data_IF_168588728041
#
_entry.id   IF_168588728041
#
_cell.length_a   1.000
_cell.length_b   1.000
_cell.length_c   1.000
_cell.angle_alpha   90.00
_cell.angle_beta   90.00
_cell.angle_gamma   90.00
#
_symmetry.space_group_name_H-M   'P 1'
#
loop_
_entity.id
_entity.type
_entity.pdbx_description
1 polymer ?
#
# COMPACT_ATOMS: atom_id res chain seq x y z
N UNK A 1 -10.71 16.91 22.18
CA UNK A 1 -11.17 15.44 22.64
C UNK A 1 -10.91 15.33 24.02
N UNK A 2 -12.15 14.83 24.81
CA UNK A 2 -12.29 14.62 26.01
C UNK A 2 -11.42 13.27 26.22
N UNK A 3 -10.36 13.68 26.94
CA UNK A 3 -9.70 12.24 27.24
C UNK A 3 -10.47 11.48 28.40
N UNK A 4 -10.78 10.33 28.02
CA UNK A 4 -11.61 8.91 28.22
C UNK A 4 -12.83 8.79 28.09
N UNK A 5 -12.64 9.59 26.56
CA UNK A 5 -14.87 8.70 26.01
C UNK A 5 -13.98 7.49 25.24
N UNK A 6 -12.92 7.66 24.84
CA UNK A 6 -12.76 6.33 23.97
C UNK A 6 -11.22 5.94 24.58
N UNK A 7 -11.50 4.71 24.99
CA UNK A 7 -10.36 3.45 25.27
C UNK A 7 -10.68 3.51 26.98
N UNK A 8 -10.54 3.89 27.76
CA UNK A 8 -10.43 3.96 29.54
C UNK A 8 -12.34 3.97 30.20
N UNK A 9 -11.99 5.10 29.72
CA UNK A 9 -13.92 5.44 30.94
C UNK A 9 -14.99 4.41 29.95
N UNK A 10 -14.99 4.54 28.54
CA UNK A 10 -15.99 3.44 28.40
C UNK A 10 -16.18 2.17 27.98
N UNK A 11 -14.57 1.45 28.01
CA UNK A 11 -14.56 0.37 27.73
C UNK A 11 -14.66 -0.10 29.36
N UNK A 12 -14.09 0.40 30.55
CA UNK A 12 -14.29 0.16 31.92
C UNK A 12 -15.61 0.00 31.86
N UNK A 13 -16.74 1.53 32.03
CA UNK A 13 -18.12 1.30 32.01
C UNK A 13 -18.89 0.56 31.42
N UNK A 14 -18.15 -0.11 29.87
CA UNK A 14 -19.23 -1.06 29.25
C UNK A 14 -18.71 -2.36 29.20
N UNK A 15 -17.82 -2.65 30.05
CA UNK A 15 -16.83 -4.03 30.93
C UNK A 15 -16.50 -4.35 29.73
N UNK A 16 -15.91 -3.67 28.61
CA UNK A 16 -14.81 -3.93 27.54
C UNK A 16 -13.48 -3.97 27.93
N UNK A 17 -12.98 -3.40 29.37
CA UNK A 17 -11.73 -3.55 29.78
C UNK A 17 -11.61 -4.40 30.38
N UNK A 18 -10.82 -5.33 30.12
CA UNK A 18 -10.28 -6.88 30.61
C UNK A 18 -9.21 -6.29 31.80
N UNK A 19 -9.55 -6.62 32.81
CA UNK A 19 -9.07 -7.03 34.53
C UNK A 19 -8.35 -8.64 34.72
N UNK A 20 -7.50 -8.61 35.23
CA UNK A 20 -7.02 -9.48 35.67
C UNK A 20 -8.06 -10.13 36.82
N UNK A 21 -8.96 -10.10 36.77
CA UNK A 21 -9.85 -10.97 37.53
C UNK A 21 -10.81 -10.87 36.93
N UNK A 22 -11.22 -10.64 36.28
CA UNK A 22 -11.99 -11.05 34.84
C UNK A 22 -11.79 -12.00 33.54
N UNK A 23 -12.34 -13.49 33.63
CA UNK A 23 -12.02 -13.97 32.32
C UNK A 23 -13.07 -14.61 31.73
N UNK A 24 -13.20 -14.12 30.45
CA UNK A 24 -14.65 -14.26 30.03
C UNK A 24 -14.43 -15.65 29.33
N UNK A 25 -16.14 -16.10 29.27
CA UNK A 25 -16.10 -17.53 28.70
C UNK A 25 -16.75 -17.25 27.01
N UNK A 26 -15.78 -17.65 26.15
CA UNK A 26 -15.63 -17.25 24.68
C UNK A 26 -16.58 -18.70 24.15
N UNK A 27 -17.10 -18.64 22.86
CA UNK A 27 -18.26 -19.26 22.65
C UNK A 27 -17.12 -20.00 21.30
N UNK A 28 -15.56 -19.69 21.13
CA UNK A 28 -14.53 -20.33 20.20
C UNK A 28 -13.16 -19.09 20.82
N UNK A 29 -11.69 -19.98 20.09
CA UNK A 29 -10.71 -19.35 20.49
C UNK A 29 -9.68 -19.28 20.02
N UNK A 30 -9.38 -18.26 19.05
CA UNK A 30 -8.04 -18.32 18.17
C UNK A 30 -6.97 -18.13 18.79
N UNK A 31 -5.75 -18.81 18.67
CA UNK A 31 -4.32 -18.61 18.88
C UNK A 31 -3.74 -18.57 17.71
N UNK A 32 -2.43 -17.72 17.77
CA UNK A 32 -1.42 -16.97 16.87
C UNK A 32 -0.11 -16.98 17.41
N UNK A 33 0.91 -17.40 17.23
CA UNK A 33 2.40 -17.24 17.35
C UNK A 33 2.25 -16.50 16.73
N UNK A 34 2.99 -15.43 17.24
CA UNK A 34 3.30 -13.59 16.63
C UNK A 34 4.58 -13.96 16.16
N UNK A 35 5.26 -15.18 16.62
CA UNK A 35 6.55 -15.28 15.93
C UNK A 35 6.59 -15.83 14.53
N UNK A 36 5.74 -16.41 13.90
CA UNK A 36 5.14 -17.01 12.71
C UNK A 36 5.34 -15.93 11.99
N UNK A 37 5.00 -15.11 12.38
CA UNK A 37 4.56 -13.41 10.97
C UNK A 37 6.18 -13.25 10.51
N UNK A 38 5.83 -13.39 9.57
CA UNK A 38 6.79 -12.82 8.34
C UNK A 38 6.46 -11.30 7.56
N UNK A 39 7.30 -11.00 6.58
CA UNK A 39 6.85 -10.01 5.81
C UNK A 39 6.35 -10.51 4.53
N UNK A 40 5.07 -10.35 4.11
CA UNK A 40 4.31 -10.73 3.33
C UNK A 40 3.52 -9.60 2.55
N UNK A 41 3.46 -10.18 0.99
CA UNK A 41 2.35 -9.28 0.32
C UNK A 41 0.76 -9.96 0.68
N UNK A 42 -0.18 -9.27 -0.34
CA UNK A 42 -1.39 -10.04 -0.73
C UNK A 42 -1.59 -10.08 -2.51
N UNK A 43 -2.09 -10.90 -2.67
CA UNK A 43 -2.52 -10.96 -4.36
C UNK A 43 -1.73 -12.14 -5.16
N UNK A 44 -2.06 -11.64 -6.24
CA UNK A 44 -2.69 -11.21 -7.20
C UNK A 44 -4.18 -10.74 -7.39
N UNK A 45 -4.72 -12.05 -6.70
CA UNK A 45 -6.43 -11.80 -7.40
C UNK A 45 -6.88 -11.17 -5.87
N UNK A 46 -6.96 -11.85 -4.71
CA UNK A 46 -7.61 -11.47 -3.80
C UNK A 46 -6.53 -11.10 -2.83
N UNK A 47 -7.48 -10.33 -1.39
CA UNK A 47 -6.31 -9.85 -0.24
C UNK A 47 -6.34 -10.47 0.42
N UNK A 48 -6.87 -12.23 0.55
CA UNK A 48 -6.43 -13.04 1.40
C UNK A 48 -5.07 -13.99 0.82
N UNK A 49 -5.21 -13.63 -0.15
CA UNK A 49 -4.46 -14.65 -0.88
C UNK A 49 -2.46 -14.30 -0.41
N UNK A 50 -2.19 -14.29 0.35
CA UNK A 50 -1.11 -14.61 1.26
C UNK A 50 0.30 -14.79 0.57
N UNK A 51 1.44 -14.47 0.11
CA UNK A 51 2.65 -15.08 -0.22
C UNK A 51 3.90 -13.59 0.69
N UNK A 52 4.42 -14.65 1.10
CA UNK A 52 5.76 -14.23 2.06
C UNK A 52 6.56 -13.60 0.59
N UNK A 53 7.27 -12.24 1.41
CA UNK A 53 8.39 -11.47 0.43
C UNK A 53 9.12 -12.14 0.16
N UNK A 54 10.05 -13.31 0.71
CA UNK A 54 11.02 -13.89 0.25
C UNK A 54 10.60 -14.68 -1.12
N UNK A 55 9.44 -15.29 -1.41
CA UNK A 55 9.38 -16.21 -2.52
C UNK A 55 8.53 -15.10 -3.42
N UNK A 56 8.15 -14.09 -3.45
CA UNK A 56 6.83 -12.92 -3.66
C UNK A 56 7.28 -13.45 -5.43
N UNK A 57 8.66 -13.20 -5.85
CA UNK A 57 9.39 -13.20 -7.46
C UNK A 57 8.83 -14.72 -7.73
N UNK A 58 8.70 -15.73 -7.55
CA UNK A 58 8.59 -16.85 -8.06
C UNK A 58 7.25 -17.52 -8.01
N UNK A 59 6.55 -17.02 -7.00
CA UNK A 59 5.26 -17.16 -6.84
C UNK A 59 4.60 -16.34 -8.04
N UNK A 60 4.76 -15.07 -8.43
CA UNK A 60 4.46 -14.38 -9.42
C UNK A 60 4.49 -15.28 -10.36
N UNK A 61 6.33 -15.58 -10.97
CA UNK A 61 6.30 -16.43 -12.13
C UNK A 61 5.11 -17.39 -12.25
N UNK A 62 4.87 -18.18 -11.33
CA UNK A 62 3.93 -19.50 -11.04
C UNK A 62 2.54 -19.23 -11.43
N UNK A 63 2.35 -18.05 -10.79
CA UNK A 63 0.82 -17.49 -10.84
C UNK A 63 0.79 -16.62 -12.30
N UNK A 64 0.96 -15.87 -13.15
CA UNK A 64 1.13 -15.68 -14.53
C UNK A 64 1.25 -17.13 -15.49
N UNK A 65 2.13 -18.21 -15.52
CA UNK A 65 1.81 -19.50 -16.15
C UNK A 65 1.09 -19.89 -15.41
N UNK A 66 0.60 -20.10 -14.69
CA UNK A 66 -0.35 -21.27 -14.52
C UNK A 66 -2.29 -21.19 -14.27
N UNK A 67 -2.24 -20.00 -13.57
CA UNK A 67 -3.68 -19.36 -13.49
C UNK A 67 -3.89 -17.99 -14.50
N UNK A 68 -3.05 -17.28 -14.71
CA UNK A 68 -2.89 -15.95 -16.19
C UNK A 68 -2.58 -16.88 -17.19
N UNK A 69 -1.89 -17.97 -17.31
CA UNK A 69 -1.68 -18.25 -18.55
C UNK A 69 -1.25 -17.53 -19.77
N UNK A 70 -0.23 -16.71 -19.12
CA UNK A 70 0.10 -15.18 -19.94
C UNK A 70 1.97 -15.83 -19.80
N UNK A 71 2.47 -15.57 -21.08
CA UNK A 71 3.86 -15.55 -20.94
C UNK A 71 4.86 -14.48 -20.29
N UNK A 72 5.37 -14.61 -19.32
CA UNK A 72 6.61 -14.10 -18.65
C UNK A 72 7.36 -13.28 -20.00
N UNK A 73 8.04 -12.18 -19.92
CA UNK A 73 8.86 -11.64 -20.87
C UNK A 73 8.57 -10.76 -21.97
N UNK A 74 7.28 -10.89 -22.63
CA UNK A 74 6.81 -10.13 -23.59
C UNK A 74 6.60 -8.81 -23.28
N UNK A 75 6.88 -8.08 -24.25
CA UNK A 75 7.16 -6.59 -24.37
C UNK A 75 6.19 -6.33 -25.12
N UNK A 76 5.45 -4.83 -25.22
CA UNK A 76 5.05 -4.37 -25.83
C UNK A 76 4.81 -2.64 -26.18
N UNK A 77 5.18 -1.78 -27.15
CA UNK A 77 5.59 -0.98 -27.37
C UNK A 77 4.52 0.23 -27.06
N UNK A 78 4.38 1.31 -25.99
CA UNK A 78 3.55 1.87 -25.72
C UNK A 78 3.33 3.04 -26.80
N UNK A 79 2.51 3.49 -27.46
CA UNK A 79 2.18 4.19 -28.77
C UNK A 79 2.65 5.88 -28.23
N UNK A 80 3.64 6.56 -28.90
CA UNK A 80 3.86 7.60 -28.72
C UNK A 80 5.10 7.84 -27.50
N UNK A 81 5.28 6.85 -27.09
CA UNK A 81 6.83 6.72 -26.01
C UNK A 81 7.75 5.81 -26.40
N UNK A 82 8.98 5.94 -25.63
CA UNK A 82 10.37 5.62 -25.83
C UNK A 82 10.29 4.24 -24.72
N UNK A 83 9.49 3.52 -24.43
CA UNK A 83 9.55 2.31 -23.55
C UNK A 83 8.17 1.44 -23.81
N UNK A 84 8.51 0.31 -23.14
CA UNK A 84 7.89 -1.26 -23.79
C UNK A 84 7.05 -1.36 -22.55
N UNK A 85 5.72 -1.88 -22.15
CA UNK A 85 5.39 -2.25 -21.58
C UNK A 85 5.38 -4.26 -21.23
N UNK A 86 5.33 -4.39 -20.20
CA UNK A 86 5.55 -6.03 -19.80
C UNK A 86 5.01 -6.71 -18.78
N UNK A 87 4.53 -7.99 -19.00
CA UNK A 87 3.89 -8.44 -17.29
C UNK A 87 5.05 -8.49 -16.30
N UNK A 88 4.03 -7.97 -15.33
CA UNK A 88 4.61 -7.59 -13.88
C UNK A 88 5.43 -6.34 -13.55
N UNK A 89 5.01 -5.13 -14.77
CA UNK A 89 5.28 -4.01 -14.42
C UNK A 89 4.79 -3.31 -13.47
N UNK A 90 4.85 -2.64 -12.49
CA UNK A 90 3.80 -1.62 -11.59
C UNK A 90 3.61 -0.60 -12.23
N UNK A 91 1.79 -0.54 -12.54
CA UNK A 91 1.61 0.64 -13.33
C UNK A 91 1.20 2.14 -11.83
N UNK A 92 0.79 1.54 -11.14
CA UNK A 92 -0.29 1.83 -10.09
C UNK A 92 0.72 1.72 -8.49
N UNK A 93 1.59 2.88 -8.05
CA UNK A 93 1.69 2.82 -6.56
C UNK A 93 1.05 3.86 -5.75
N UNK A 94 0.89 3.26 -4.61
CA UNK A 94 -0.46 4.57 -3.79
C UNK A 94 0.04 4.03 -2.23
N UNK A 95 0.43 5.39 -1.74
CA UNK A 95 0.48 5.22 -0.02
C UNK A 95 -0.85 5.74 0.05
N UNK A 96 -1.55 4.53 0.90
CA UNK A 96 -3.26 4.67 1.03
C UNK A 96 -3.20 4.88 2.84
N UNK A 97 -4.29 5.59 3.69
CA UNK A 97 -4.90 5.52 4.71
C UNK A 97 -5.34 5.01 5.99
N UNK A 98 -5.46 4.38 6.25
CA UNK A 98 -5.13 4.03 7.58
C UNK A 98 -4.63 3.57 8.69
N UNK A 99 -3.22 2.76 8.37
CA UNK A 99 -1.72 2.85 9.36
C UNK A 99 -1.13 4.42 9.58
N UNK A 100 -1.09 5.15 8.42
CA UNK A 100 -0.53 6.40 8.33
C UNK A 100 -0.89 7.55 9.48
N UNK A 101 -2.30 7.02 9.35
CA UNK A 101 -3.11 8.07 10.75
C UNK A 101 -2.48 7.99 12.25
N UNK A 102 -2.53 6.65 11.77
CA UNK A 102 -2.35 5.60 13.72
C UNK A 102 -0.77 5.44 14.10
N UNK A 103 -0.09 5.34 12.72
CA UNK A 103 1.54 5.32 12.85
C UNK A 103 2.20 6.08 12.08
N UNK A 104 2.91 7.24 13.01
CA UNK A 104 3.33 8.32 12.27
C UNK A 104 4.51 7.61 11.60
N UNK A 105 5.72 6.95 12.27
CA UNK A 105 6.94 6.46 12.34
C UNK A 105 6.81 6.16 10.76
N UNK A 106 5.78 5.68 10.35
CA UNK A 106 6.16 4.61 8.94
C UNK A 106 6.31 5.28 7.99
N UNK A 107 5.60 6.47 8.38
CA UNK A 107 5.15 7.80 7.02
C UNK A 107 6.40 8.73 7.39
N UNK A 108 7.17 8.90 8.50
CA UNK A 108 8.13 9.61 8.53
C UNK A 108 9.37 8.71 7.83
N UNK A 109 9.54 7.47 8.10
CA UNK A 109 10.62 6.64 7.38
C UNK A 109 10.86 6.08 5.85
N UNK A 110 9.26 6.69 5.98
CA UNK A 110 9.05 6.73 4.07
C UNK A 110 9.46 7.86 3.75
N UNK A 111 9.35 8.94 4.29
CA UNK A 111 9.72 10.46 3.70
C UNK A 111 10.99 10.67 3.65
N UNK A 112 11.79 9.96 4.39
CA UNK A 112 13.17 10.16 4.80
C UNK A 112 13.88 9.33 3.62
N UNK A 113 13.37 7.58 2.95
CA UNK A 113 13.34 6.90 1.89
C UNK A 113 13.45 8.28 0.69
N UNK A 114 12.22 8.82 0.63
CA UNK A 114 12.09 9.67 0.03
C UNK A 114 13.14 10.63 -0.98
N UNK A 115 13.54 11.31 0.48
CA UNK A 115 14.62 12.26 0.26
C UNK A 115 16.04 11.62 0.05
N UNK A 116 16.03 10.52 0.53
CA UNK A 116 17.55 9.82 0.18
C UNK A 116 17.32 9.17 -1.94
N UNK A 117 16.05 8.60 -1.89
CA UNK A 117 15.84 8.30 -3.24
C UNK A 117 16.09 9.45 -4.37
N UNK A 118 15.50 10.80 -3.61
CA UNK A 118 15.55 12.19 -4.83
C UNK A 118 17.18 12.63 -4.69
N UNK A 119 17.74 12.54 -3.26
CA UNK A 119 18.97 12.63 -3.26
C UNK A 119 20.40 12.04 -4.06
N UNK A 120 19.70 11.18 -4.82
CA UNK A 120 20.55 9.81 -5.34
C UNK A 120 20.10 10.06 -7.05
N UNK A 121 19.03 10.89 -7.12
CA UNK A 121 18.38 11.01 -8.42
C UNK A 121 17.66 10.01 -8.98
N UNK A 122 16.90 9.13 -8.22
CA UNK A 122 16.24 8.07 -8.22
C UNK A 122 14.63 8.85 -8.75
N UNK A 123 14.09 8.40 -9.32
CA UNK A 123 12.81 9.02 -9.85
C UNK A 123 11.46 7.14 -10.07
N UNK A 124 10.44 7.58 -10.36
CA UNK A 124 9.39 7.29 -10.46
C UNK A 124 9.62 6.93 -11.87
N UNK A 125 9.28 5.30 -12.41
CA UNK A 125 8.98 5.20 -13.95
C UNK A 125 7.88 5.90 -14.63
N UNK A 126 7.89 6.61 -15.63
CA UNK A 126 6.97 7.58 -16.71
C UNK A 126 5.81 6.46 -16.85
N UNK A 127 5.61 5.32 -16.52
CA UNK A 127 4.38 4.66 -16.51
C UNK A 127 3.82 4.51 -15.39
N UNK A 128 4.22 4.59 -14.21
CA UNK A 128 4.04 4.51 -12.77
C UNK A 128 3.00 5.81 -12.25
N UNK A 129 1.95 5.17 -12.20
CA UNK A 129 0.28 6.34 -11.81
C UNK A 129 0.82 5.97 -9.86
N UNK A 130 1.10 7.35 -9.39
CA UNK A 130 1.81 7.79 -7.91
C UNK A 130 0.59 8.55 -7.41
N UNK A 131 0.69 7.99 -6.30
CA UNK A 131 -0.66 8.74 -5.12
C UNK A 131 0.05 9.01 -4.23
N UNK A 132 -0.66 9.76 -3.11
CA UNK A 132 -0.57 10.14 -1.73
C UNK A 132 -2.02 10.34 -1.07
N UNK A 133 -2.62 9.19 -0.26
CA UNK A 133 -3.95 9.31 0.12
C UNK A 133 -4.08 8.87 1.29
N UNK A 134 -3.40 9.98 2.85
CA UNK A 134 -3.51 9.83 3.92
C UNK A 134 -4.97 9.76 4.86
N UNK A 135 -5.29 8.69 5.63
CA UNK A 135 -6.67 8.80 6.27
C UNK A 135 -7.03 9.56 6.95
N UNK A 136 -5.92 10.83 6.96
CA UNK A 136 -6.52 12.11 7.88
C UNK A 136 -5.79 13.51 7.88
N UNK A 137 -6.27 14.90 7.77
CA UNK A 137 -5.02 15.62 7.82
C UNK A 137 -3.75 16.08 8.41
N UNK A 138 -3.96 15.42 9.98
CA UNK A 138 -2.90 14.58 10.52
C UNK A 138 -1.86 14.37 9.97
N UNK A 139 -2.03 13.53 8.88
CA UNK A 139 -0.59 12.81 8.26
C UNK A 139 -0.13 14.38 7.71
N UNK A 140 -0.71 15.06 6.79
CA UNK A 140 0.12 16.08 5.87
C UNK A 140 0.73 17.26 6.86
N UNK A 141 -0.30 17.13 8.02
CA UNK A 141 0.20 18.28 9.11
C UNK A 141 1.83 17.75 10.09
N UNK A 142 1.93 16.31 10.16
CA UNK A 142 2.92 15.87 10.83
C UNK A 142 4.68 15.68 9.40
N UNK A 143 3.80 15.69 8.12
CA UNK A 143 4.95 15.15 7.23
C UNK A 143 5.46 16.58 6.62
N UNK A 144 4.75 18.08 7.10
CA UNK A 144 4.88 19.31 6.69
C UNK A 144 5.56 19.53 7.84
N UNK A 145 5.89 19.66 8.92
CA UNK A 145 6.20 19.62 9.99
C UNK A 145 7.67 19.01 10.40
N UNK A 146 7.55 17.53 9.43
CA UNK A 146 9.49 17.12 9.55
C UNK A 146 9.96 17.46 8.36
N UNK A 147 9.27 18.39 7.07
CA UNK A 147 9.58 18.94 6.11
C UNK A 147 10.07 17.87 4.99
N UNK A 148 8.80 16.66 4.92
CA UNK A 148 8.65 15.86 4.30
C UNK A 148 7.92 15.36 2.76
N UNK A 149 7.05 16.36 2.66
CA UNK A 149 6.07 16.69 2.03
C UNK A 149 6.77 16.95 0.71
N UNK A 150 7.39 18.01 0.46
CA UNK A 150 8.43 17.97 -0.53
C UNK A 150 9.23 16.94 -1.49
N UNK A 151 9.74 15.88 -0.17
CA UNK A 151 10.58 15.07 -1.49
C UNK A 151 9.58 13.88 -1.04
N UNK A 152 8.30 13.71 -0.78
CA UNK A 152 7.05 13.09 -1.36
C UNK A 152 6.74 13.32 -2.98
N UNK A 153 6.36 14.96 -2.90
CA UNK A 153 5.85 15.02 -4.19
C UNK A 153 7.04 15.33 -5.45
N UNK A 154 8.21 15.66 -5.16
CA UNK A 154 9.45 15.23 -5.74
C UNK A 154 9.26 13.74 -6.63
N UNK A 155 9.08 12.76 -5.82
CA UNK A 155 9.18 11.39 -6.77
C UNK A 155 6.96 11.25 -6.84
N UNK A 156 7.02 12.03 -7.19
CA UNK A 156 5.61 11.55 -7.58
C UNK A 156 4.58 11.43 -6.53
N UNK A 157 4.94 10.87 -5.53
CA UNK A 157 3.35 10.94 -4.01
C UNK A 157 3.01 11.90 -4.14
N UNK A 158 2.39 12.77 -4.85
CA UNK A 158 1.14 13.88 -4.81
C UNK A 158 0.20 13.68 -3.88
N UNK A 159 -0.69 14.61 -2.94
CA UNK A 159 -1.72 14.33 -2.15
C UNK A 159 -2.84 14.61 -3.25
N UNK A 160 -3.23 13.61 -3.15
CA UNK A 160 -4.96 13.49 -3.80
C UNK A 160 -5.97 13.58 -3.15
N UNK A 161 -5.81 13.28 -1.77
CA UNK A 161 -7.53 13.31 -0.87
C UNK A 161 -7.20 12.76 0.18
N UNK A 162 -8.05 12.66 0.99
CA UNK A 162 -7.97 11.95 2.06
C UNK A 162 -8.54 10.70 2.23
N UNK A 163 -8.82 9.48 3.32
CA UNK A 163 -9.36 8.35 3.03
C UNK A 163 -8.90 7.15 2.24
N UNK A 164 -10.55 6.16 1.81
CA UNK A 164 -10.28 5.43 1.02
C UNK A 164 -9.96 5.59 -0.53
N UNK A 165 -9.28 5.47 -1.18
CA UNK A 165 -9.25 5.45 -2.41
C UNK A 165 -8.65 4.30 -3.24
N UNK A 166 -7.51 4.13 -3.36
CA UNK A 166 -7.08 2.85 -4.30
C UNK A 166 -6.97 1.99 -3.45
N UNK A 167 -7.24 1.77 -2.57
CA UNK A 167 -7.15 0.49 -1.36
C UNK A 167 -8.05 0.17 -1.69
N UNK A 168 -9.46 0.32 -1.81
CA UNK A 168 -10.64 0.32 -2.59
C UNK A 168 -11.11 0.35 -3.94
N UNK A 169 -10.01 0.21 -4.80
CA UNK A 169 -9.91 0.21 -6.26
C UNK A 169 -10.22 1.60 -6.72
N UNK A 170 -10.41 2.30 -6.54
CA UNK A 170 -10.77 3.51 -6.83
C UNK A 170 -9.87 4.61 -6.80
N UNK A 171 -8.55 3.97 -7.55
CA UNK A 171 -7.15 4.71 -8.39
C UNK A 171 -7.38 5.93 -9.10
N UNK A 172 -8.43 5.70 -10.08
CA UNK A 172 -8.71 6.57 -11.36
C UNK A 172 -7.81 6.09 -12.48
N UNK A 173 -8.19 5.97 -13.50
CA UNK A 173 -7.12 5.46 -14.75
C UNK A 173 -6.02 5.81 -14.98
N UNK A 174 -5.35 4.70 -15.63
CA UNK A 174 -3.71 5.05 -15.70
C UNK A 174 -3.63 5.82 -17.41
N UNK A 175 -3.00 6.11 -17.87
CA UNK A 175 -2.58 6.80 -19.01
C UNK A 175 -3.05 6.02 -20.18
N UNK A 176 -3.73 6.53 -21.25
CA UNK A 176 -4.48 5.83 -21.98
C UNK A 176 -3.54 4.89 -22.90
N UNK A 177 -2.60 5.30 -23.10
CA UNK A 177 -1.90 4.73 -24.09
C UNK A 177 -0.98 3.60 -23.41
N UNK A 178 -0.67 3.58 -22.04
CA UNK A 178 0.01 2.34 -21.39
C UNK A 178 -1.49 1.29 -21.37
N UNK A 179 -2.74 1.84 -21.00
CA UNK A 179 -3.54 0.83 -20.68
C UNK A 179 -4.07 0.66 -22.36
N UNK A 180 -3.72 1.11 -23.39
CA UNK A 180 -3.66 0.64 -24.86
C UNK A 180 -2.66 -0.55 -24.93
N UNK A 181 -1.55 -0.64 -24.22
CA UNK A 181 -0.91 -1.19 -24.60
C UNK A 181 -0.61 -2.33 -24.00
N UNK A 182 -1.33 -2.29 -22.48
CA UNK A 182 -1.63 -3.41 -21.86
C UNK A 182 -2.97 -4.36 -22.53
N UNK A 183 -3.87 -4.19 -22.75
CA UNK A 183 -5.25 -4.66 -23.21
C UNK A 183 -4.45 -5.03 -24.74
N UNK A 184 -3.88 -4.69 -25.91
CA UNK A 184 -3.47 -5.10 -27.04
C UNK A 184 -2.35 -6.41 -26.57
N UNK A 185 -1.66 -6.10 -25.81
CA UNK A 185 -0.65 -7.17 -25.22
C UNK A 185 -0.94 -7.92 -24.67
N UNK A 186 -2.21 -8.24 -24.44
CA UNK A 186 -2.97 -9.05 -23.31
C UNK A 186 -1.49 -9.31 -22.48
N UNK A 187 -0.91 -7.95 -21.41
CA UNK A 187 -0.17 -8.23 -20.12
C UNK A 187 -0.78 -8.26 -18.90
#
# INVERSE_FOLDING_TARGET
IIPGLVGSEMCIRDSFWRGPEYDPIYTDTLELDMTTIVPAISGPKRPQDYVALDVAKEAFGHEMQSNFKRPLGKQVNVSGENYSMESGKVVIASITSCTNTSNPYVMIAAGLVARKARALGLDRKPWVKTSLAPGSQVVSAYLEAANLQEDFDAIGFNLVGYGCTTCIGNSGPIQKEISDAISTGDL
#
